data_IF_972147048421
#
_entry.id   IF_972147048421
#
_cell.length_a   1.000
_cell.length_b   1.000
_cell.length_c   1.000
_cell.angle_alpha   90.00
_cell.angle_beta   90.00
_cell.angle_gamma   90.00
#
_symmetry.space_group_name_H-M   'P 1'
#
loop_
_entity.id
_entity.type
_entity.pdbx_description
1 polymer ?
#
# COMPACT_ATOMS: atom_id res chain seq x y z
N UNK A 1 -12.82 5.05 -20.16
CA UNK A 1 -11.93 4.69 -21.32
C UNK A 1 -10.73 4.95 -21.10
N UNK A 2 -10.17 5.55 -20.50
CA UNK A 2 -8.64 6.08 -19.95
C UNK A 2 -8.36 5.05 -18.29
N UNK A 3 -9.49 5.28 -17.75
CA UNK A 3 -9.45 4.39 -16.76
C UNK A 3 -9.32 2.91 -16.26
N UNK A 4 -10.54 2.93 -17.89
CA UNK A 4 -10.57 1.15 -17.62
C UNK A 4 -9.32 0.19 -18.08
N UNK A 5 -8.76 0.96 -19.41
CA UNK A 5 -7.19 1.22 -19.56
C UNK A 5 -6.37 0.58 -18.44
N UNK A 6 -6.29 1.43 -17.70
CA UNK A 6 -5.50 1.40 -16.37
C UNK A 6 -5.73 0.31 -15.81
N UNK A 7 -6.53 0.24 -15.27
CA UNK A 7 -7.41 -1.24 -14.49
C UNK A 7 -6.89 -2.48 -15.21
N UNK A 8 -7.42 -2.38 -16.37
CA UNK A 8 -7.09 -3.96 -17.27
C UNK A 8 -5.39 -4.33 -17.51
N UNK A 9 -5.09 -3.08 -17.72
CA UNK A 9 -3.32 -3.43 -17.30
C UNK A 9 -2.55 -3.73 -16.26
N UNK A 10 -3.17 -3.21 -15.13
CA UNK A 10 -2.58 -3.87 -13.79
C UNK A 10 -3.38 -5.29 -13.20
N UNK A 11 -4.78 -5.58 -14.04
CA UNK A 11 -4.84 -6.70 -13.69
C UNK A 11 -4.20 -7.91 -14.60
N UNK A 12 -3.96 -7.41 -15.75
CA UNK A 12 -3.04 -8.34 -16.36
C UNK A 12 -1.57 -8.61 -15.94
N UNK A 13 -1.23 -7.76 -15.27
CA UNK A 13 0.38 -7.44 -15.07
C UNK A 13 0.70 -8.10 -13.46
N UNK A 14 -0.72 -8.18 -12.78
CA UNK A 14 -1.21 -8.98 -11.94
C UNK A 14 -1.07 -10.50 -12.03
N UNK A 15 -2.16 -11.02 -12.81
CA UNK A 15 -1.56 -12.20 -13.39
C UNK A 15 -0.51 -12.85 -13.69
N UNK A 16 0.70 -12.23 -14.24
CA UNK A 16 1.14 -12.85 -15.11
C UNK A 16 2.17 -13.00 -13.68
N UNK A 17 1.98 -12.77 -12.56
CA UNK A 17 2.84 -11.90 -11.30
C UNK A 17 1.98 -13.27 -9.99
N UNK A 18 0.97 -13.97 -10.24
CA UNK A 18 -0.02 -14.43 -8.98
C UNK A 18 -0.42 -13.86 -8.23
N UNK A 19 -0.73 -12.52 -8.53
CA UNK A 19 -1.36 -11.66 -7.72
C UNK A 19 -2.86 -11.24 -8.46
N UNK A 20 -3.89 -11.91 -8.04
CA UNK A 20 -5.52 -11.62 -8.18
C UNK A 20 -5.87 -10.28 -8.30
N UNK A 21 -6.25 -9.60 -8.95
CA UNK A 21 -6.85 -8.34 -8.63
C UNK A 21 -8.02 -8.12 -8.93
N UNK A 22 -9.19 -7.75 -8.49
CA UNK A 22 -11.09 -8.12 -8.34
C UNK A 22 -11.46 -6.30 -8.53
N UNK A 23 -10.88 -5.43 -9.11
CA UNK A 23 -11.43 -4.21 -9.60
C UNK A 23 -13.24 -4.01 -9.18
N UNK A 24 -13.70 -5.54 -10.14
CA UNK A 24 -15.03 -5.61 -10.06
C UNK A 24 -15.93 -5.44 -9.13
N UNK A 25 -15.25 -6.21 -7.98
CA UNK A 25 -15.73 -6.25 -6.64
C UNK A 25 -15.62 -5.00 -5.88
N UNK A 26 -14.97 -3.84 -6.10
CA UNK A 26 -14.49 -2.56 -5.36
C UNK A 26 -15.36 -1.94 -5.74
N UNK A 27 -16.19 -1.42 -4.32
CA UNK A 27 -17.32 -0.30 -4.34
C UNK A 27 -17.24 0.56 -3.81
N UNK A 28 -15.92 0.80 -2.85
CA UNK A 28 -15.52 2.30 -2.38
C UNK A 28 -14.44 2.77 -2.69
N UNK A 29 -14.20 3.79 -2.79
CA UNK A 29 -12.79 4.39 -2.64
C UNK A 29 -12.24 5.06 -1.38
N UNK A 30 -11.57 4.32 -0.75
CA UNK A 30 -10.99 4.50 0.59
C UNK A 30 -10.29 5.51 0.95
N UNK A 31 -10.27 6.36 2.00
CA UNK A 31 -9.86 6.77 2.83
C UNK A 31 -8.54 5.67 3.63
N UNK A 32 -7.29 6.45 2.90
CA UNK A 32 -6.22 5.45 2.79
C UNK A 32 -5.09 5.47 4.16
N UNK A 33 -5.55 7.02 4.76
CA UNK A 33 -4.56 7.61 6.03
C UNK A 33 -4.40 7.01 6.84
N UNK A 34 -5.50 6.21 7.68
CA UNK A 34 -5.79 4.92 8.61
C UNK A 34 -4.83 3.97 8.24
N UNK A 35 -4.78 3.77 7.28
CA UNK A 35 -4.40 2.41 6.99
C UNK A 35 -2.46 2.73 6.97
N UNK A 36 -2.52 3.84 6.08
CA UNK A 36 -0.86 4.29 6.13
C UNK A 36 -0.50 4.63 7.59
N UNK A 37 -0.97 4.76 8.55
CA UNK A 37 -0.60 5.25 10.13
C UNK A 37 -0.76 3.98 10.75
N UNK A 38 -1.75 2.91 10.65
CA UNK A 38 -1.65 1.94 10.91
C UNK A 38 -0.29 0.68 10.70
N UNK A 39 0.49 0.92 9.58
CA UNK A 39 1.34 0.80 9.00
C UNK A 39 2.59 1.42 9.90
N UNK A 40 2.68 2.54 9.70
CA UNK A 40 3.33 3.66 10.22
C UNK A 40 4.03 2.98 12.03
N UNK A 41 2.67 2.72 12.87
CA UNK A 41 2.32 2.47 13.80
C UNK A 41 3.03 1.24 14.48
N UNK A 42 2.54 0.09 13.40
CA UNK A 42 2.98 -1.48 13.34
C UNK A 42 4.53 -1.58 13.77
N UNK A 43 4.99 -2.57 14.49
CA UNK A 43 6.42 -3.55 14.57
C UNK A 43 7.22 -3.04 13.47
N UNK A 44 8.40 -2.97 12.72
CA UNK A 44 9.12 -2.95 11.42
C UNK A 44 9.32 -4.86 11.38
N UNK A 45 9.57 -5.59 11.67
CA UNK A 45 8.65 -7.64 11.20
C UNK A 45 7.71 -7.41 10.67
N UNK A 46 6.56 -6.77 11.66
CA UNK A 46 5.08 -7.21 10.97
C UNK A 46 4.77 -6.55 9.89
N UNK A 47 5.52 -5.51 9.21
CA UNK A 47 4.82 -4.11 8.71
C UNK A 47 5.03 -4.60 7.28
N UNK A 48 5.82 -5.88 6.48
CA UNK A 48 5.63 -6.20 5.39
C UNK A 48 3.93 -7.19 5.36
N UNK A 49 3.96 -8.08 6.56
CA UNK A 49 2.61 -8.60 6.07
C UNK A 49 1.22 -8.27 6.45
N UNK A 50 1.58 -6.74 6.93
CA UNK A 50 0.50 -5.99 7.43
C UNK A 50 0.01 -5.51 5.95
N UNK A 51 1.15 -4.59 5.32
CA UNK A 51 0.76 -4.41 3.96
C UNK A 51 0.44 -4.91 2.95
N UNK A 52 0.85 -6.42 2.95
CA UNK A 52 -0.07 -7.97 1.93
C UNK A 52 -1.31 -7.90 2.38
N UNK A 53 -2.14 -7.98 3.89
CA UNK A 53 -3.03 -8.23 4.13
C UNK A 53 -4.04 -6.97 4.03
N UNK A 54 -3.88 -6.05 3.95
CA UNK A 54 -4.14 -4.46 2.94
C UNK A 54 -4.56 -4.80 1.99
N UNK A 55 -3.68 -4.89 1.19
CA UNK A 55 -3.83 -5.22 -0.17
C UNK A 55 -4.63 -6.09 -0.94
N UNK A 56 -4.50 -7.20 -0.17
CA UNK A 56 -5.22 -8.58 -0.58
C UNK A 56 -7.05 -8.46 0.42
N UNK A 57 -6.83 -7.17 1.70
CA UNK A 57 -8.30 -6.74 1.95
C UNK A 57 -8.80 -6.13 0.55
N UNK A 58 -8.37 -4.44 0.15
CA UNK A 58 -8.82 -4.18 -0.70
C UNK A 58 -8.94 -4.72 -2.54
N UNK A 59 -7.86 -5.19 -2.98
CA UNK A 59 -8.02 -5.73 -4.20
C UNK A 59 -8.37 -7.01 -4.75
N UNK A 60 -8.40 -8.06 -3.38
CA UNK A 60 -8.96 -9.52 -3.43
C UNK A 60 -10.00 -9.74 -2.69
N UNK A 61 -10.48 -9.28 -2.11
CA UNK A 61 -11.99 -9.18 -1.26
C UNK A 61 -12.79 -7.84 -1.27
N UNK A 62 -12.83 -6.15 -1.97
CA UNK A 62 -13.02 -5.47 -1.87
C UNK A 62 -13.56 -4.64 -0.79
N UNK A 63 -12.74 -4.99 -0.16
CA UNK A 63 -12.99 -4.05 1.35
C UNK A 63 -12.40 -2.66 2.06
N UNK A 64 -13.17 -2.37 2.49
CA UNK A 64 -12.96 -0.65 2.95
C UNK A 64 -12.04 -0.54 4.29
N UNK A 65 -10.72 -0.68 3.30
CA UNK A 65 -9.24 -0.12 4.08
C UNK A 65 -9.29 1.14 5.08
N UNK A 66 -10.70 1.91 5.17
CA UNK A 66 -10.50 3.21 5.53
C UNK A 66 -11.12 2.64 6.69
N UNK A 67 -12.38 2.05 7.12
CA UNK A 67 -12.70 1.58 8.04
C UNK A 67 -12.67 1.07 8.88
N UNK A 68 -12.47 1.25 10.55
CA UNK A 68 -12.08 1.48 11.63
C UNK A 68 -12.20 -0.22 11.81
N UNK A 69 -13.29 -1.13 11.55
CA UNK A 69 -13.85 -2.49 11.82
C UNK A 69 -12.71 -3.00 10.98
N UNK A 70 -12.83 -2.86 9.93
CA UNK A 70 -11.95 -3.38 9.18
C UNK A 70 -10.48 -3.49 9.52
N UNK A 71 -10.00 -2.19 9.87
CA UNK A 71 -8.33 -2.56 10.07
C UNK A 71 -8.39 -2.68 11.26
N UNK A 72 -9.02 -3.09 12.28
CA UNK A 72 -9.00 -3.69 13.90
C UNK A 72 -9.04 -5.04 13.41
N UNK A 73 -9.81 -5.66 12.14
CA UNK A 73 -9.79 -6.74 12.25
C UNK A 73 -8.54 -7.56 11.60
N UNK A 74 -7.87 -6.57 10.52
CA UNK A 74 -6.69 -6.89 9.90
C UNK A 74 -5.39 -6.64 10.69
N UNK A 75 -5.74 -5.80 11.67
CA UNK A 75 -4.15 -5.49 12.97
C UNK A 75 -4.29 -7.17 13.44
N UNK A 76 -5.15 -7.89 14.17
CA UNK A 76 -5.19 -8.60 14.92
C UNK A 76 -4.96 -9.82 14.03
N UNK A 77 -5.56 -9.83 12.86
CA UNK A 77 -4.72 -11.11 11.98
C UNK A 77 -3.38 -10.83 11.45
N UNK A 78 -2.99 -9.60 11.73
CA UNK A 78 -1.53 -9.32 11.49
C UNK A 78 -0.53 -10.07 13.47
N UNK A 79 -1.08 -9.91 13.98
CA UNK A 79 -0.44 -10.56 15.10
C UNK A 79 -0.32 -9.02 16.00
N UNK A 80 -0.92 -8.19 15.69
CA UNK A 80 -1.20 -6.78 16.00
C UNK A 80 -2.31 -6.42 17.68
N UNK A 81 -1.57 -5.96 18.39
CA UNK A 81 -3.44 -5.49 19.13
C UNK A 81 -4.40 -4.67 18.28
N UNK A 82 -5.64 -5.35 19.03
CA UNK A 82 -6.30 -3.98 18.12
C UNK A 82 -6.47 -3.22 18.52
N UNK A 83 -6.01 -2.77 20.05
CA UNK A 83 -5.63 -0.78 19.98
C UNK A 83 -4.72 -0.41 19.73
N UNK A 84 -4.02 -0.62 18.60
CA UNK A 84 -3.09 -0.13 17.83
C UNK A 84 -3.67 0.28 16.82
N UNK A 85 -4.81 -0.26 16.33
CA UNK A 85 -6.31 0.01 15.04
C UNK A 85 -6.39 1.61 15.45
N UNK A 86 -6.93 1.56 17.06
CA UNK A 86 -7.17 3.09 17.23
C UNK A 86 -6.11 4.13 17.40
N UNK A 87 -5.26 3.78 17.30
CA UNK A 87 -4.04 4.93 16.50
C UNK A 87 -3.95 5.24 15.37
N UNK A 88 -4.36 4.74 14.58
CA UNK A 88 -4.26 4.59 13.35
C UNK A 88 -5.54 5.70 12.93
N UNK A 89 -6.51 5.87 13.87
CA UNK A 89 -7.51 7.29 13.78
C UNK A 89 -7.38 8.49 14.39
N UNK A 90 -5.97 8.64 15.35
CA UNK A 90 -5.27 9.73 16.28
C UNK A 90 -5.08 11.11 15.10
N UNK A 91 -5.43 11.82 14.77
CA UNK A 91 -5.75 13.05 14.28
C UNK A 91 -4.03 13.56 13.50
N UNK A 92 -3.17 13.25 15.42
CA UNK A 92 -1.87 13.40 14.92
C UNK A 92 -1.01 12.80 13.97
N UNK A 93 -1.38 11.39 14.43
CA UNK A 93 -0.77 10.00 13.32
C UNK A 93 -1.53 10.38 11.76
N UNK A 94 -2.58 11.00 11.42
CA UNK A 94 -2.82 11.27 9.92
C UNK A 94 -2.65 12.55 9.83
N UNK A 95 -2.11 13.33 10.51
CA UNK A 95 -1.10 14.28 9.82
C UNK A 95 0.37 14.64 9.93
N UNK A 96 0.80 13.25 10.44
CA UNK A 96 2.12 12.91 10.11
C UNK A 96 2.08 12.00 8.95
N UNK A 97 1.15 11.20 8.20
CA UNK A 97 1.00 10.73 7.19
C UNK A 97 1.04 11.72 6.10
N UNK A 98 0.35 12.86 5.77
CA UNK A 98 0.20 13.61 5.01
C UNK A 98 1.46 14.71 4.87
N UNK A 99 2.14 15.49 5.80
CA UNK A 99 3.34 15.46 6.10
C UNK A 99 4.43 14.54 5.32
N UNK A 100 4.22 13.45 5.39
CA UNK A 100 5.37 12.35 4.49
C UNK A 100 4.68 12.28 3.10
N UNK A 101 3.78 12.35 2.96
CA UNK A 101 3.35 12.30 1.47
C UNK A 101 3.85 13.90 1.10
N UNK A 102 3.31 14.96 1.55
CA UNK A 102 4.35 16.16 1.00
C UNK A 102 5.54 16.02 0.75
N UNK A 103 5.78 15.40 1.96
CA UNK A 103 7.67 15.72 1.80
C UNK A 103 7.88 14.60 0.09
N UNK A 104 7.74 13.32 0.25
CA UNK A 104 7.45 12.67 -0.88
C UNK A 104 7.37 13.38 -2.21
N UNK A 105 6.60 14.15 -2.56
CA UNK A 105 5.80 15.13 -3.45
C UNK A 105 6.79 15.89 -3.72
N UNK A 106 7.39 16.67 -3.04
CA UNK A 106 8.60 16.85 -2.87
C UNK A 106 9.84 16.63 -3.37
N UNK A 107 10.13 15.56 -3.66
CA UNK A 107 11.07 14.91 -4.37
C UNK A 107 10.99 14.23 -5.95
N UNK A 108 9.74 15.01 -6.18
CA UNK A 108 9.50 14.78 -7.55
C UNK A 108 8.93 13.27 -7.82
N UNK A 109 8.56 12.57 -6.62
CA UNK A 109 8.09 10.93 -7.11
C UNK A 109 6.81 11.57 -7.31
N UNK A 110 6.34 11.32 -8.86
CA UNK A 110 4.82 11.11 -9.28
C UNK A 110 4.17 10.27 -9.06
N UNK A 111 4.26 8.95 -9.04
CA UNK A 111 4.30 8.00 -8.98
C UNK A 111 4.83 6.80 -8.35
N UNK A 112 3.75 5.51 -8.38
CA UNK A 112 3.97 4.15 -7.46
C UNK A 112 3.98 3.04 -8.10
N UNK A 113 4.71 1.93 -8.11
CA UNK A 113 5.84 1.84 -7.35
C UNK A 113 6.76 3.17 -7.65
N UNK A 114 7.89 3.28 -6.44
CA UNK A 114 8.81 4.30 -7.09
C UNK A 114 10.05 3.97 -6.10
N UNK A 115 11.16 3.42 -6.45
CA UNK A 115 11.99 2.84 -5.75
C UNK A 115 13.67 3.69 -5.78
N UNK A 116 14.09 3.95 -4.61
CA UNK A 116 15.73 4.83 -4.74
C UNK A 116 16.46 3.73 -3.99
N UNK A 117 17.60 3.39 -4.93
CA UNK A 117 18.92 2.27 -4.25
C UNK A 117 19.53 2.69 -4.71
N UNK A 118 20.32 3.06 -3.33
CA UNK A 118 21.95 3.87 -3.48
C UNK A 118 21.59 5.30 -4.73
N UNK A 119 22.26 5.73 -5.87
CA UNK A 119 22.23 6.45 -6.15
C UNK A 119 20.79 6.81 -7.85
N UNK A 120 20.19 5.59 -7.76
CA UNK A 120 19.54 5.02 -8.89
C UNK A 120 18.00 4.84 -8.46
N UNK A 121 17.25 5.18 -9.06
CA UNK A 121 15.40 5.03 -9.38
C UNK A 121 14.96 3.87 -10.01
N UNK A 122 14.11 3.61 -9.96
CA UNK A 122 13.61 2.54 -10.67
C UNK A 122 11.81 3.30 -10.44
N UNK A 123 11.23 2.89 -11.70
CA UNK A 123 10.17 3.85 -11.74
C UNK A 123 9.40 2.19 -11.99
N UNK A 124 7.42 2.88 -11.26
CA UNK A 124 6.84 1.22 -11.91
C UNK A 124 7.37 -0.14 -11.98
N UNK A 125 6.62 -1.08 -11.82
CA UNK A 125 6.63 -2.28 -11.68
C UNK A 125 7.68 -2.89 -12.73
N UNK A 126 8.98 -3.34 -12.43
CA UNK A 126 10.05 -3.83 -12.95
C UNK A 126 10.52 -5.32 -12.95
N UNK A 127 10.85 -5.57 -13.61
CA UNK A 127 11.65 -7.13 -13.78
C UNK A 127 12.53 -7.17 -12.50
N UNK A 128 12.57 -8.34 -11.71
CA UNK A 128 13.23 -8.77 -10.57
C UNK A 128 14.73 -8.49 -10.93
N UNK A 129 15.73 -8.59 -12.31
CA UNK A 129 16.74 -8.38 -12.89
C UNK A 129 16.93 -7.19 -12.39
N UNK A 130 16.42 -6.22 -12.77
CA UNK A 130 16.26 -4.74 -12.39
C UNK A 130 16.96 -4.44 -11.18
N UNK A 131 16.17 -5.25 -10.12
CA UNK A 131 16.64 -4.79 -9.09
C UNK A 131 17.69 -5.03 -8.16
N UNK A 132 18.37 -6.55 -9.24
CA UNK A 132 19.33 -7.21 -9.06
C UNK A 132 20.56 -6.11 -9.30
N UNK A 133 20.55 -5.82 -10.47
CA UNK A 133 21.38 -4.73 -11.36
C UNK A 133 21.54 -2.91 -10.51
N UNK A 134 20.94 -3.00 -10.01
CA UNK A 134 20.55 -1.40 -9.01
C UNK A 134 21.38 -1.82 -7.94
N UNK A 135 21.20 -3.41 -7.12
CA UNK A 135 21.77 -3.55 -5.57
C UNK A 135 23.37 -3.56 -5.99
N UNK A 136 24.24 -4.31 -7.23
CA UNK A 136 25.04 -4.65 -7.74
C UNK A 136 26.10 -3.84 -8.12
N UNK A 137 25.06 -2.81 -8.64
CA UNK A 137 25.85 -1.42 -9.05
C UNK A 137 26.51 -0.47 -7.94
#
# INVERSE_FOLDING_TARGET
VQVEGMINRAVEAGKGYGVPLHFDIIRISPQTIPAHALVAAAPAELRWGLVERLHSAYFQRGENIGDRTVLASIATASGLDAALAEVAFDPAQGAAVRQRAATTSMLGIQGVPHFKIGGRALHGAQDPQAFVAALTA
#
